data_IF_312978390797
#
_entry.id   IF_312978390797
#
_cell.length_a   1.000
_cell.length_b   1.000
_cell.length_c   1.000
_cell.angle_alpha   90.00
_cell.angle_beta   90.00
_cell.angle_gamma   90.00
#
_symmetry.space_group_name_H-M   'P 1'
#
loop_
_entity.id
_entity.type
_entity.pdbx_description
1 polymer ?
#
# COMPACT_ATOMS: atom_id res chain seq x y z
N UNK A 1 -7.82 -20.06 -5.39
CA UNK A 1 -9.04 -19.44 -4.74
C UNK A 1 -8.69 -18.11 -4.93
N UNK A 2 -9.37 -17.26 -5.33
CA UNK A 2 -8.69 -15.41 -4.96
C UNK A 2 -9.73 -15.16 -3.47
N UNK A 3 -9.13 -14.59 -2.69
CA UNK A 3 -8.90 -14.31 -1.65
C UNK A 3 -9.46 -12.96 -1.70
N UNK A 4 -9.56 -11.86 -1.01
CA UNK A 4 -9.98 -10.54 -0.58
C UNK A 4 -8.43 -10.17 0.12
N UNK A 5 -7.87 -9.19 0.02
CA UNK A 5 -7.33 -8.60 0.81
C UNK A 5 -7.09 -6.88 0.86
N UNK A 6 -6.71 -6.76 2.22
CA UNK A 6 -6.17 -5.03 2.23
C UNK A 6 -5.07 -4.63 2.42
N UNK A 7 -4.05 -4.20 1.94
CA UNK A 7 -3.25 -3.55 2.11
C UNK A 7 -3.09 -1.83 2.83
N UNK A 8 -2.71 -1.68 4.00
CA UNK A 8 -2.50 -0.23 4.27
C UNK A 8 -1.02 0.11 4.21
N UNK A 9 -0.86 1.03 3.36
CA UNK A 9 0.63 1.40 3.67
C UNK A 9 0.73 2.72 3.63
N UNK A 10 2.01 3.51 4.94
CA UNK A 10 2.40 4.66 5.54
C UNK A 10 3.23 5.35 4.40
N UNK A 11 3.08 6.26 3.88
CA UNK A 11 3.72 6.73 2.93
C UNK A 11 4.50 8.48 3.99
N UNK A 12 5.58 8.46 3.30
CA UNK A 12 6.93 9.46 3.88
C UNK A 12 5.61 10.62 3.67
N UNK A 13 5.41 12.23 4.75
CA UNK A 13 4.97 13.17 4.36
C UNK A 13 5.90 13.72 3.85
N UNK A 14 7.31 13.95 3.26
CA UNK A 14 7.64 14.95 2.51
C UNK A 14 7.49 14.23 1.14
N UNK A 15 7.02 13.14 0.46
CA UNK A 15 6.38 12.36 -0.66
C UNK A 15 6.33 13.72 -1.30
N UNK A 16 6.10 14.59 -2.63
CA UNK A 16 5.31 15.06 -3.36
C UNK A 16 4.31 14.86 -3.92
N UNK A 17 2.75 15.41 -4.31
CA UNK A 17 1.29 14.43 -4.83
C UNK A 17 2.08 13.40 -6.11
N UNK A 18 2.98 13.83 -6.80
CA UNK A 18 3.20 13.42 -8.01
C UNK A 18 3.59 12.22 -7.39
N UNK A 19 4.71 12.17 -6.78
CA UNK A 19 5.46 10.76 -6.72
C UNK A 19 4.89 9.71 -5.78
N UNK A 20 3.90 10.26 -4.60
CA UNK A 20 2.42 9.37 -4.50
C UNK A 20 1.47 8.94 -5.42
N UNK A 21 0.89 9.85 -6.57
CA UNK A 21 -0.03 9.09 -7.27
C UNK A 21 0.74 7.98 -8.67
N UNK A 22 2.84 8.52 -8.44
CA UNK A 22 3.28 7.41 -9.22
C UNK A 22 3.44 5.90 -8.27
N UNK A 23 3.77 6.20 -7.24
CA UNK A 23 3.92 5.22 -6.47
C UNK A 23 2.60 3.95 -6.20
N UNK A 24 1.84 4.54 -6.34
CA UNK A 24 -0.17 4.23 -6.24
C UNK A 24 -0.13 3.36 -7.43
N UNK A 25 -0.22 4.28 -8.38
CA UNK A 25 0.10 3.43 -9.70
C UNK A 25 1.00 2.10 -10.15
N UNK A 26 2.30 2.65 -9.66
CA UNK A 26 3.27 1.47 -9.54
C UNK A 26 2.74 -0.10 -8.93
N UNK A 27 2.49 0.19 -7.33
CA UNK A 27 1.87 -0.83 -6.81
C UNK A 27 0.38 -1.38 -7.37
N UNK A 28 -0.68 -0.74 -7.86
CA UNK A 28 -1.76 -1.14 -9.21
C UNK A 28 -1.32 -1.71 -9.92
N UNK A 29 -0.30 -1.31 -10.41
CA UNK A 29 -0.11 -1.99 -11.98
C UNK A 29 0.95 -3.65 -11.26
N UNK A 30 1.38 -3.73 -10.36
CA UNK A 30 2.11 -5.14 -10.04
C UNK A 30 0.86 -5.77 -9.32
N UNK A 31 -0.14 -5.79 -8.83
CA UNK A 31 -1.08 -6.48 -8.59
C UNK A 31 -1.61 -6.61 -10.15
N UNK A 32 -2.15 -5.89 -11.00
CA UNK A 32 -3.00 -6.34 -12.61
C UNK A 32 -1.78 -7.58 -12.83
N UNK A 33 -0.30 -7.62 -13.26
CA UNK A 33 1.08 -8.27 -13.38
C UNK A 33 0.31 -9.47 -13.47
N UNK A 34 0.35 -9.69 -11.59
CA UNK A 34 0.52 -11.08 -11.39
C UNK A 34 -1.04 -11.49 -10.92
N UNK A 35 -1.85 -10.87 -11.59
CA UNK A 35 -3.13 -11.19 -12.04
C UNK A 35 -4.52 -11.46 -10.78
N UNK A 36 -3.96 -10.28 -9.90
CA UNK A 36 -4.91 -9.85 -8.97
C UNK A 36 -5.47 -8.44 -9.91
N UNK A 37 -7.00 -8.72 -9.17
CA UNK A 37 -7.87 -7.32 -9.15
C UNK A 37 -8.23 -6.21 -8.13
N UNK A 38 -8.01 -5.58 -8.48
CA UNK A 38 -8.40 -3.85 -7.50
C UNK A 38 -9.78 -3.96 -7.52
N UNK A 39 -9.95 -3.75 -6.30
CA UNK A 39 -11.82 -3.98 -5.98
C UNK A 39 -11.89 -2.30 -5.41
N UNK A 40 -10.96 -1.74 -4.43
CA UNK A 40 -11.25 -0.41 -4.08
C UNK A 40 -9.95 0.39 -3.74
N UNK A 41 -9.74 2.08 -3.76
CA UNK A 41 -8.55 2.74 -3.36
C UNK A 41 -8.33 3.74 -2.45
N UNK A 42 -8.76 3.71 -1.55
CA UNK A 42 -8.79 4.73 -0.26
C UNK A 42 -7.70 5.15 0.07
N UNK A 43 -8.03 6.87 -0.42
CA UNK A 43 -7.01 7.75 0.12
C UNK A 43 -6.95 8.04 1.72
N UNK A 44 -6.87 7.65 2.49
CA UNK A 44 -7.03 8.82 4.08
C UNK A 44 -6.13 9.14 4.11
N UNK A 45 -5.65 10.41 3.35
CA UNK A 45 -4.41 11.72 3.58
C UNK A 45 -3.66 11.54 4.28
N UNK A 46 -3.05 12.92 4.46
CA UNK A 46 -2.17 13.35 6.02
C UNK A 46 -2.70 12.98 7.78
N UNK A 47 -2.31 11.95 8.27
CA UNK A 47 -2.30 12.16 9.85
C UNK A 47 -1.52 11.83 10.70
N UNK A 48 -1.95 12.19 11.65
CA UNK A 48 -0.84 12.48 12.90
C UNK A 48 -0.65 11.29 13.37
N UNK A 49 0.85 10.84 13.70
CA UNK A 49 1.08 9.61 14.19
C UNK A 49 1.49 9.53 15.88
N UNK A 50 1.23 9.02 16.23
CA UNK A 50 1.22 8.00 18.08
C UNK A 50 2.72 8.66 18.42
N UNK A 51 3.24 7.73 17.40
CA UNK A 51 4.80 8.10 17.73
C UNK A 51 5.65 8.44 16.50
N UNK A 52 6.45 8.81 16.75
CA UNK A 52 7.71 9.30 15.50
C UNK A 52 7.96 8.15 14.48
N UNK A 53 7.69 7.88 13.56
CA UNK A 53 8.59 6.69 12.73
C UNK A 53 9.18 7.18 11.64
N UNK A 54 10.21 6.92 10.99
CA UNK A 54 11.23 7.59 10.34
C UNK A 54 11.44 8.88 10.94
N UNK A 55 11.58 9.28 12.16
CA UNK A 55 11.59 10.66 12.65
C UNK A 55 10.51 11.33 11.99
N UNK A 56 9.47 11.28 11.24
CA UNK A 56 8.44 11.61 11.14
C UNK A 56 7.13 11.98 12.01
N UNK A 57 6.78 12.87 12.84
CA UNK A 57 5.44 12.80 13.20
C UNK A 57 3.92 12.80 12.27
N UNK A 58 4.32 12.84 11.30
CA UNK A 58 2.76 12.88 10.37
C UNK A 58 3.52 11.38 8.92
N UNK A 59 2.28 10.73 8.58
CA UNK A 59 2.77 10.33 7.26
C UNK A 59 1.20 10.03 6.83
N UNK A 60 1.39 9.76 5.59
CA UNK A 60 0.39 9.76 4.58
C UNK A 60 -0.03 8.29 4.37
N UNK A 61 -1.52 7.94 4.44
CA UNK A 61 -2.35 6.98 4.48
C UNK A 61 -3.15 6.69 3.15
N UNK A 62 -2.68 5.13 3.07
CA UNK A 62 -3.71 4.85 1.69
C UNK A 62 -3.64 3.56 1.56
N UNK A 63 -5.05 3.15 1.88
CA UNK A 63 -5.99 1.81 1.78
C UNK A 63 -5.64 1.24 0.44
N UNK A 64 -5.44 -0.03 -0.09
CA UNK A 64 -5.29 -0.54 -1.23
C UNK A 64 -6.49 -1.75 -0.65
N UNK A 65 -7.58 -2.03 -1.34
CA UNK A 65 -8.24 -3.22 -1.23
C UNK A 65 -8.04 -4.06 -3.17
N UNK A 66 -7.86 -5.73 -2.68
CA UNK A 66 -7.81 -6.06 -4.03
C UNK A 66 -8.17 -7.61 -4.17
N UNK A 67 -8.27 -8.25 -5.11
CA UNK A 67 -8.86 -9.60 -4.99
C UNK A 67 -7.20 -10.45 -5.59
N UNK A 68 -6.49 -11.31 -5.35
CA UNK A 68 -5.60 -11.82 -5.56
C UNK A 68 -5.21 -13.58 -4.99
N UNK A 69 -4.85 -14.15 -6.14
CA UNK A 69 -4.04 -15.35 -5.15
C UNK A 69 -2.68 -15.10 -4.39
N UNK A 70 -2.82 -16.21 -3.24
CA UNK A 70 -2.10 -15.56 -2.20
C UNK A 70 -0.28 -15.64 -2.80
N UNK A 71 -0.43 -15.88 -3.44
CA UNK A 71 1.51 -15.66 -3.95
C UNK A 71 1.55 -14.35 -4.10
N UNK A 72 0.89 -13.95 -4.71
CA UNK A 72 0.84 -12.24 -5.29
C UNK A 72 1.12 -11.23 -4.22
N UNK A 73 0.84 -12.11 -2.59
CA UNK A 73 0.96 -11.14 -1.45
C UNK A 73 2.14 -10.97 -1.41
N UNK A 74 2.92 -11.94 -1.50
CA UNK A 74 4.66 -12.28 -1.43
C UNK A 74 5.45 -11.49 -1.93
N UNK A 75 5.12 -11.06 -3.71
CA UNK A 75 5.84 -10.63 -4.59
C UNK A 75 5.15 -8.50 -4.34
N UNK A 76 4.36 -8.51 -3.93
CA UNK A 76 3.67 -7.16 -3.76
C UNK A 76 4.37 -6.27 -2.32
N UNK A 77 4.69 -7.21 -1.57
CA UNK A 77 5.05 -6.81 -0.09
C UNK A 77 6.67 -6.70 -0.52
N UNK A 78 7.53 -7.73 -1.06
CA UNK A 78 8.38 -7.23 -1.72
C UNK A 78 8.79 -5.90 -2.57
N UNK A 79 7.83 -5.88 -3.66
CA UNK A 79 8.26 -4.53 -4.21
C UNK A 79 8.00 -3.22 -2.91
N UNK A 80 7.47 -3.44 -1.94
CA UNK A 80 6.40 -2.29 -1.39
C UNK A 80 7.91 -2.03 -0.45
N UNK A 81 8.63 -3.25 0.20
CA UNK A 81 10.05 -2.83 0.66
C UNK A 81 11.24 -2.10 0.17
N UNK A 82 11.08 -2.96 -1.37
CA UNK A 82 12.22 -2.17 -1.69
C UNK A 82 12.08 -0.71 -2.33
N UNK A 83 10.76 -0.25 -2.40
CA UNK A 83 10.74 1.11 -2.83
C UNK A 83 10.44 1.70 -1.60
N UNK A 84 11.35 3.11 -1.89
CA UNK A 84 11.97 4.16 -1.18
C UNK A 84 10.58 5.31 -1.01
N UNK A 85 10.25 5.74 0.20
CA UNK A 85 9.16 6.37 0.61
C UNK A 85 8.03 5.78 1.16
N UNK A 86 7.95 4.35 1.23
CA UNK A 86 7.36 3.71 2.43
C UNK A 86 7.78 3.00 3.63
N UNK A 87 7.09 4.10 4.45
CA UNK A 87 7.78 3.72 6.02
C UNK A 87 7.28 2.33 7.26
N UNK A 88 5.96 1.84 6.96
CA UNK A 88 5.36 0.83 7.05
C UNK A 88 4.29 0.95 5.77
N UNK A 89 3.94 -0.91 6.26
CA UNK A 89 2.49 -1.80 5.59
C UNK A 89 2.26 -2.53 6.11
N UNK A 90 0.88 -2.45 5.98
CA UNK A 90 0.64 -4.21 6.96
C UNK A 90 -0.30 -4.71 5.60
N UNK A 91 -0.60 -6.10 5.49
CA UNK A 91 -1.31 -6.95 4.34
C UNK A 91 -2.33 -7.48 5.42
N UNK A 92 -3.59 -7.45 5.18
CA UNK A 92 -4.45 -8.40 5.73
C UNK A 92 -6.03 -8.79 4.84
N UNK A 93 -5.98 -10.18 5.29
CA UNK A 93 -6.89 -11.38 4.43
C UNK A 93 -7.89 -10.96 5.10
N UNK A 94 -8.69 -10.15 4.29
CA UNK A 94 -10.26 -9.77 4.50
C UNK A 94 -11.32 -11.16 4.52
N UNK A 95 -11.53 -11.73 5.67
CA UNK A 95 -13.05 -12.62 5.94
C UNK A 95 -14.19 -12.15 4.95
N UNK A 96 -14.38 -13.22 4.48
CA UNK A 96 -15.08 -13.29 3.69
C UNK A 96 -16.85 -13.12 4.39
#
# INVERSE_FOLDING_TARGET
MANNYETLVLLSPELAEEDRKTLLATLTGIVEREGGKMVETDDWGMRQLAYPVEKQTRGYYVRLVFEAPGALVAELERNIRITDGIFKFMTVKLAA
#
